data_IF_332844914868
#
_entry.id   IF_332844914868
#
_cell.length_a   1.000
_cell.length_b   1.000
_cell.length_c   1.000
_cell.angle_alpha   90.00
_cell.angle_beta   90.00
_cell.angle_gamma   90.00
#
_symmetry.space_group_name_H-M   'P 1'
#
loop_
_entity.id
_entity.type
_entity.pdbx_description
1 polymer ?
#
# COMPACT_ATOMS: atom_id res chain seq x y z
N UNK A 1 -6.15 17.20 17.65
CA UNK A 1 -4.71 16.49 17.69
C UNK A 1 -4.96 15.41 16.56
N UNK A 2 -4.18 14.96 15.67
CA UNK A 2 -4.14 14.16 14.80
C UNK A 2 -4.29 12.58 15.45
N UNK A 3 -4.27 11.26 14.67
CA UNK A 3 -4.45 10.37 15.86
C UNK A 3 -2.47 9.44 14.59
N UNK A 4 -3.11 10.21 13.38
CA UNK A 4 -1.77 9.79 12.59
C UNK A 4 -0.70 10.17 12.62
N UNK A 5 0.48 9.74 12.00
CA UNK A 5 1.30 11.24 11.45
C UNK A 5 0.95 12.11 10.32
N UNK A 6 1.73 12.99 10.39
CA UNK A 6 1.74 14.60 9.53
C UNK A 6 0.93 13.72 8.07
N UNK A 7 1.95 12.21 7.49
CA UNK A 7 2.02 12.48 5.99
C UNK A 7 0.84 11.82 6.02
N UNK A 8 0.60 10.83 7.36
CA UNK A 8 -0.29 9.93 6.52
C UNK A 8 -1.93 10.73 6.98
N UNK A 9 -1.96 11.43 7.81
CA UNK A 9 -3.46 12.56 8.26
C UNK A 9 -3.34 13.12 6.58
N UNK A 10 -2.13 13.96 6.07
CA UNK A 10 -2.48 14.56 5.08
C UNK A 10 -3.71 13.29 3.33
N UNK A 11 -2.99 11.68 3.45
CA UNK A 11 -3.40 11.15 2.90
C UNK A 11 -5.02 10.84 3.39
N UNK A 12 -5.05 10.94 4.56
CA UNK A 12 -6.34 10.42 4.44
C UNK A 12 -7.34 12.26 4.35
N UNK A 13 -6.53 13.03 4.57
CA UNK A 13 -7.56 14.60 4.26
C UNK A 13 -7.77 14.62 3.10
N UNK A 14 -6.85 14.68 1.63
CA UNK A 14 -6.83 14.24 0.59
C UNK A 14 -7.88 13.35 0.15
N UNK A 15 -8.15 12.00 0.94
CA UNK A 15 -9.39 11.07 0.50
C UNK A 15 -10.67 11.80 0.61
N UNK A 16 -10.55 12.00 2.10
CA UNK A 16 -11.88 12.02 2.27
C UNK A 16 -12.46 13.80 1.94
N UNK A 17 -11.56 14.12 1.08
CA UNK A 17 -12.40 15.70 0.81
C UNK A 17 -13.23 14.92 -0.67
N UNK A 18 -12.48 14.26 -1.37
CA UNK A 18 -12.43 14.10 -2.63
C UNK A 18 -14.74 13.96 -2.71
N UNK A 19 -14.67 14.57 -3.88
CA UNK A 19 -16.28 14.36 -3.55
C UNK A 19 -17.52 13.80 -4.34
N UNK A 20 -16.62 12.27 -4.67
CA UNK A 20 -17.47 11.14 -5.37
C UNK A 20 -16.31 9.78 -5.31
N UNK A 21 -16.99 8.72 -5.43
CA UNK A 21 -16.36 7.37 -5.91
C UNK A 21 -15.32 7.17 -7.25
N UNK A 22 -15.36 8.14 -8.28
CA UNK A 22 -15.39 8.81 -9.15
C UNK A 22 -13.49 9.32 -9.20
N UNK A 23 -13.70 10.22 -8.22
CA UNK A 23 -12.93 11.16 -8.11
C UNK A 23 -11.34 10.59 -7.19
N UNK A 24 -12.27 9.52 -6.42
CA UNK A 24 -11.29 8.70 -5.61
C UNK A 24 -10.28 7.69 -6.25
N UNK A 25 -10.86 7.33 -7.12
CA UNK A 25 -10.26 6.26 -8.91
C UNK A 25 -9.48 7.04 -9.50
N UNK A 26 -9.57 8.20 -9.59
CA UNK A 26 -8.70 9.14 -10.23
C UNK A 26 -7.21 9.08 -9.25
N UNK A 27 -7.58 9.67 -8.10
CA UNK A 27 -6.38 10.17 -7.14
C UNK A 27 -5.47 8.37 -6.89
N UNK A 28 -6.52 7.38 -7.02
CA UNK A 28 -5.63 6.20 -6.96
C UNK A 28 -4.78 5.93 -8.67
N UNK A 29 -5.34 6.16 -9.45
CA UNK A 29 -4.64 6.11 -10.47
C UNK A 29 -3.22 7.13 -10.72
N UNK A 30 -3.43 8.21 -10.27
CA UNK A 30 -2.05 9.04 -10.03
C UNK A 30 -1.03 8.73 -9.24
N UNK A 31 -1.78 8.20 -7.83
CA UNK A 31 -0.63 7.76 -7.17
C UNK A 31 -0.38 6.71 -7.70
N UNK A 32 -0.78 5.57 -8.12
CA UNK A 32 -0.26 4.41 -8.95
C UNK A 32 0.92 4.86 -10.04
N UNK A 33 1.35 5.75 -10.23
CA UNK A 33 2.43 6.66 -10.87
C UNK A 33 3.59 6.75 -10.24
N UNK A 34 3.23 7.24 -8.78
CA UNK A 34 4.34 7.43 -8.14
C UNK A 34 5.43 6.58 -7.49
N UNK A 35 4.54 5.41 -7.49
CA UNK A 35 5.39 4.05 -7.13
C UNK A 35 7.02 3.71 -7.53
N UNK A 36 8.09 3.49 -6.86
CA UNK A 36 9.19 2.69 -7.17
C UNK A 36 8.45 1.35 -8.24
N UNK A 37 8.29 1.51 -8.84
CA UNK A 37 7.68 0.50 -10.21
C UNK A 37 8.91 -0.62 -10.59
N UNK A 38 8.10 -2.12 -10.05
CA UNK A 38 8.72 -3.31 -10.21
C UNK A 38 8.38 -3.37 -11.68
N UNK A 39 9.85 -3.93 -12.50
CA UNK A 39 9.42 -4.08 -14.00
C UNK A 39 8.57 -5.74 -14.48
N UNK A 40 8.01 -6.18 -15.00
CA UNK A 40 7.26 -7.10 -14.90
C UNK A 40 8.26 -8.53 -15.30
N UNK A 41 9.20 -8.11 -15.71
CA UNK A 41 10.95 -8.84 -15.72
C UNK A 41 10.94 -9.74 -14.83
N UNK A 42 11.00 -8.93 -13.65
CA UNK A 42 11.27 -9.16 -12.11
C UNK A 42 10.07 -9.98 -11.42
N UNK A 43 8.60 -9.90 -11.83
CA UNK A 43 7.47 -10.86 -11.42
C UNK A 43 7.69 -11.87 -11.36
N UNK A 44 7.66 -12.92 -10.18
CA UNK A 44 8.16 -14.01 -9.62
C UNK A 44 7.42 -14.59 -8.56
N UNK A 45 7.22 -16.19 -8.64
CA UNK A 45 6.39 -16.34 -7.49
C UNK A 45 7.00 -16.28 -6.21
N UNK A 46 8.18 -15.24 -5.80
CA UNK A 46 8.40 -14.65 -4.67
C UNK A 46 7.80 -13.69 -4.08
N UNK A 47 7.75 -12.54 -5.40
CA UNK A 47 7.10 -11.20 -5.37
C UNK A 47 5.76 -11.24 -5.27
N UNK A 48 5.07 -11.95 -6.09
CA UNK A 48 3.60 -12.32 -5.59
C UNK A 48 3.02 -12.24 -4.87
N UNK A 49 1.85 -11.35 -4.59
CA UNK A 49 1.14 -11.30 -3.41
C UNK A 49 -0.33 -12.34 -4.03
N UNK A 50 -0.21 -13.38 -2.66
CA UNK A 50 -0.89 -14.62 -2.49
C UNK A 50 -2.32 -13.87 -2.31
N UNK A 51 -3.55 -14.20 -2.53
CA UNK A 51 -4.81 -13.85 -2.44
C UNK A 51 -5.40 -12.81 -3.28
N UNK A 52 -4.59 -12.22 -4.09
CA UNK A 52 -5.09 -10.99 -4.83
C UNK A 52 -5.73 -11.25 -5.90
N UNK A 53 -6.81 -11.24 -6.70
CA UNK A 53 -7.16 -11.62 -8.33
C UNK A 53 -6.91 -11.36 -9.08
N UNK A 54 -5.84 -9.99 -8.81
CA UNK A 54 -4.95 -9.19 -9.69
C UNK A 54 -3.40 -9.62 -9.95
N UNK A 55 -2.78 -9.70 -10.39
CA UNK A 55 -1.59 -9.49 -10.69
C UNK A 55 -0.67 -8.53 -9.49
N UNK A 56 0.12 -8.80 -8.75
CA UNK A 56 0.15 -7.91 -7.73
C UNK A 56 1.80 -8.37 -7.42
N UNK A 57 2.52 -8.00 -7.16
CA UNK A 57 3.64 -8.01 -6.86
C UNK A 57 4.60 -7.34 -6.40
N UNK A 58 5.51 -7.37 -5.04
CA UNK A 58 6.03 -6.21 -3.96
C UNK A 58 7.12 -6.88 -3.55
N UNK A 59 8.20 -6.01 -3.65
CA UNK A 59 9.77 -6.27 -2.90
C UNK A 59 9.58 -5.34 -1.74
N UNK A 60 9.91 -5.53 -0.78
CA UNK A 60 9.90 -5.20 0.78
C UNK A 60 11.75 -5.05 0.98
N UNK A 61 12.01 -3.87 1.17
CA UNK A 61 13.42 -3.33 1.41
C UNK A 61 13.69 -2.74 2.92
N UNK A 62 14.45 -3.17 3.31
CA UNK A 62 14.58 -2.29 4.50
C UNK A 62 16.47 -1.71 4.06
N UNK A 63 17.11 -0.52 3.97
CA UNK A 63 17.93 0.10 3.76
C UNK A 63 18.73 1.00 5.03
N UNK A 64 19.54 1.82 4.90
CA UNK A 64 19.83 2.56 6.30
C UNK A 64 18.49 3.64 6.47
N UNK A 65 17.68 4.53 5.63
CA UNK A 65 16.73 5.49 5.37
C UNK A 65 15.12 4.55 6.28
N UNK A 66 15.62 2.81 6.13
CA UNK A 66 14.72 2.48 6.71
C UNK A 66 13.68 1.35 5.64
N UNK A 67 12.54 1.50 5.82
CA UNK A 67 11.68 0.95 4.87
C UNK A 67 11.26 1.43 3.25
N UNK A 68 10.95 1.15 2.83
CA UNK A 68 11.18 0.83 1.23
C UNK A 68 10.42 -0.23 0.65
N UNK A 69 9.09 0.33 -0.39
CA UNK A 69 8.70 -0.78 -1.31
C UNK A 69 8.29 -0.41 -2.15
N UNK A 70 8.66 -1.22 -3.37
CA UNK A 70 9.08 -1.44 -4.74
C UNK A 70 7.45 -2.57 -5.03
N UNK A 71 6.66 -2.10 -6.21
CA UNK A 71 5.73 -3.25 -6.51
C UNK A 71 5.23 -2.55 -7.80
N UNK A 72 4.26 -3.76 -8.36
CA UNK A 72 3.71 -2.86 -9.29
C UNK A 72 2.21 -4.49 -9.67
N UNK A 73 1.24 -3.68 -10.01
CA UNK A 73 0.15 -5.10 -10.31
C UNK A 73 -0.53 -4.36 -11.75
N UNK A 74 -1.08 -5.59 -12.48
CA UNK A 74 -2.15 -5.54 -13.89
C UNK A 74 -3.13 -4.38 -13.25
N UNK A 75 -3.63 -4.38 -11.98
CA UNK A 75 -4.65 -3.45 -11.63
C UNK A 75 -4.21 -2.07 -11.21
N UNK A 76 -4.43 -0.81 -11.83
CA UNK A 76 -4.32 0.51 -11.20
C UNK A 76 -4.94 0.65 -9.65
N UNK A 77 -6.18 -0.37 -9.55
CA UNK A 77 -6.30 0.64 -8.18
C UNK A 77 -5.33 0.09 -7.10
N UNK A 78 -5.23 -1.28 -7.32
CA UNK A 78 -4.18 -2.03 -6.49
C UNK A 78 -2.84 -1.39 -6.06
N UNK A 79 -2.66 -0.53 -7.45
CA UNK A 79 -1.10 -0.37 -7.54
C UNK A 79 -1.33 1.05 -7.04
N UNK A 80 -1.75 2.09 -6.63
CA UNK A 80 -2.14 3.23 -6.27
C UNK A 80 -2.62 2.58 -4.84
N UNK A 81 -3.44 1.12 -4.05
CA UNK A 81 -3.25 1.20 -3.16
C UNK A 81 -1.45 0.83 -2.50
N UNK A 82 -1.03 0.20 -2.80
CA UNK A 82 0.40 -0.67 -3.27
C UNK A 82 1.02 1.35 -2.70
N UNK A 83 1.28 2.08 -3.94
CA UNK A 83 1.68 3.33 -3.81
C UNK A 83 1.85 4.30 -2.17
N UNK A 84 0.15 4.43 -2.09
CA UNK A 84 -0.30 4.63 -0.79
C UNK A 84 0.47 4.03 0.35
N UNK A 85 0.58 2.56 0.20
CA UNK A 85 1.65 2.08 1.42
C UNK A 85 2.67 2.61 1.17
N UNK A 86 3.47 2.22 0.45
CA UNK A 86 4.66 2.68 0.26
C UNK A 86 4.81 4.05 1.14
N UNK A 87 3.91 5.11 0.74
CA UNK A 87 4.30 6.32 1.09
C UNK A 87 3.72 6.62 2.49
N UNK A 88 2.81 5.32 3.32
CA UNK A 88 3.22 5.58 4.51
C UNK A 88 4.07 4.99 5.57
N UNK A 89 4.45 4.00 4.86
CA UNK A 89 5.52 3.08 5.80
C UNK A 89 6.85 3.40 5.91
N UNK A 90 7.13 4.40 4.35
CA UNK A 90 8.63 5.11 3.98
C UNK A 90 9.27 5.30 5.35
N UNK A 91 10.66 4.82 5.51
CA UNK A 91 11.75 4.77 6.24
C UNK A 91 11.33 4.56 7.85
N UNK A 92 10.65 3.88 7.80
CA UNK A 92 10.11 3.35 9.44
C UNK A 92 10.99 1.75 9.30
N UNK A 93 11.30 1.72 10.71
CA UNK A 93 12.17 0.02 11.10
C UNK A 93 10.54 -1.45 11.09
N UNK A 94 11.56 -2.12 11.00
CA UNK A 94 10.36 -3.32 10.44
C UNK A 94 9.62 -3.54 12.38
N UNK A 95 9.91 -3.24 12.87
CA UNK A 95 9.23 -3.14 14.39
C UNK A 95 8.09 -2.16 14.03
N UNK A 96 8.47 -1.03 13.80
CA UNK A 96 7.05 -0.24 13.11
C UNK A 96 6.10 -0.85 12.28
N UNK A 97 6.84 -1.53 11.23
CA UNK A 97 5.65 -1.46 10.06
C UNK A 97 5.16 -2.78 10.71
N UNK A 98 5.55 -3.44 11.17
CA UNK A 98 5.04 -5.22 12.12
C UNK A 98 3.79 -4.21 12.93
N UNK A 99 4.00 -2.97 13.45
CA UNK A 99 3.05 -3.23 14.83
C UNK A 99 2.02 -1.83 13.67
N UNK A 100 1.96 -1.53 13.33
CA UNK A 100 1.29 -0.21 11.88
C UNK A 100 -0.46 -0.87 11.40
N UNK A 101 -1.12 -0.43 11.62
CA UNK A 101 -2.40 -1.05 11.73
C UNK A 101 -2.91 -0.13 10.07
N UNK A 102 -3.68 -0.86 9.55
CA UNK A 102 -4.01 -0.54 7.92
C UNK A 102 -5.29 0.28 8.25
N UNK A 103 -6.19 0.76 8.78
CA UNK A 103 -6.78 1.34 9.52
C UNK A 103 -7.08 2.77 8.97
N UNK A 104 -5.74 3.45 8.47
CA UNK A 104 -5.79 4.47 7.76
C UNK A 104 -6.40 4.44 6.60
N UNK A 105 -6.79 3.29 6.35
CA UNK A 105 -7.31 2.94 4.59
C UNK A 105 -8.46 2.98 4.36
N UNK A 106 -8.83 2.83 5.75
CA UNK A 106 -10.58 3.32 6.00
C UNK A 106 -10.96 4.61 6.35
N UNK A 107 -10.18 4.71 7.40
CA UNK A 107 -10.27 6.92 7.70
C UNK A 107 -10.55 7.78 6.06
N UNK A 108 -9.75 7.13 4.80
CA UNK A 108 -9.12 7.29 3.83
C UNK A 108 -10.88 7.51 2.69
N UNK A 109 -11.67 6.46 3.54
CA UNK A 109 -12.97 5.90 2.69
C UNK A 109 -12.31 5.56 1.31
N UNK A 110 -11.12 4.83 1.40
CA UNK A 110 -10.76 4.34 0.04
C UNK A 110 -11.47 2.65 0.17
N UNK A 111 -11.73 2.15 1.07
CA UNK A 111 -12.07 0.99 1.49
C UNK A 111 -13.61 0.62 0.73
N UNK A 112 -14.50 1.66 1.18
CA UNK A 112 -15.89 1.60 0.94
C UNK A 112 -15.80 2.07 -0.77
N UNK A 113 -15.29 2.25 -1.61
CA UNK A 113 -15.52 2.32 -3.13
C UNK A 113 -15.05 0.94 -3.61
N UNK A 114 -14.30 0.20 -2.98
CA UNK A 114 -13.44 -1.01 -3.33
C UNK A 114 -14.85 -2.44 -3.34
N UNK A 115 -14.30 -3.03 -4.35
CA UNK A 115 -15.33 -4.30 -4.76
C UNK A 115 -14.71 -5.44 -3.14
N UNK A 116 -15.44 -6.55 -2.52
CA UNK A 116 -14.59 -7.28 -1.88
C UNK A 116 -13.49 -7.26 -2.16
N UNK A 117 -13.04 -8.35 -3.32
CA UNK A 117 -12.15 -8.75 -4.37
C UNK A 117 -11.38 -7.89 -3.94
N UNK A 118 -11.41 -6.76 -4.47
CA UNK A 118 -10.05 -5.68 -3.79
C UNK A 118 -9.58 -4.92 -2.74
N UNK A 119 -10.61 -5.28 -1.82
CA UNK A 119 -10.72 -5.05 -0.14
C UNK A 119 -9.38 -6.17 0.53
N UNK A 120 -9.94 -7.33 -0.24
CA UNK A 120 -9.01 -8.24 0.43
C UNK A 120 -7.78 -8.54 -0.24
N UNK A 121 -7.92 -7.68 -1.44
CA UNK A 121 -5.99 -8.10 -1.75
C UNK A 121 -5.34 -6.94 -1.34
N UNK A 122 -5.69 -5.56 -1.31
CA UNK A 122 -4.96 -5.00 -0.27
C UNK A 122 -4.66 -5.15 1.06
N UNK A 123 -5.66 -6.16 1.89
CA UNK A 123 -5.05 -6.43 3.55
C UNK A 123 -4.56 -7.46 2.80
N UNK A 124 -4.24 -8.28 2.12
CA UNK A 124 -3.37 -9.74 1.87
C UNK A 124 -1.75 -8.98 1.34
N UNK A 125 -1.80 -7.80 0.45
CA UNK A 125 -1.07 -6.87 0.41
C UNK A 125 -0.46 -6.70 1.94
N UNK A 126 -1.02 -5.84 2.80
CA UNK A 126 -0.62 -5.26 4.15
C UNK A 126 -0.28 -6.22 4.72
N UNK A 127 -0.41 -7.58 5.02
CA UNK A 127 -0.07 -8.84 5.85
C UNK A 127 0.90 -8.89 5.37
N UNK A 128 1.58 -8.88 3.85
CA UNK A 128 2.48 -9.99 3.36
C UNK A 128 3.31 -8.95 3.56
N UNK A 129 3.80 -7.62 3.58
CA UNK A 129 4.53 -6.51 4.36
C UNK A 129 5.33 -6.41 5.26
N UNK A 130 4.24 -7.13 6.51
CA UNK A 130 4.39 -7.04 7.60
C UNK A 130 4.84 -8.99 7.93
N UNK A 131 4.58 -9.25 7.37
CA UNK A 131 5.65 -10.61 7.28
C UNK A 131 6.80 -10.96 6.70
N UNK A 132 7.03 -9.67 5.62
CA UNK A 132 8.60 -9.89 5.28
C UNK A 132 9.34 -8.97 6.46
N UNK A 133 8.57 -7.75 7.10
CA UNK A 133 8.52 -7.06 8.15
C UNK A 133 9.48 -7.98 9.13
N UNK A 134 8.98 -8.99 9.79
CA UNK A 134 8.91 -10.06 10.77
C UNK A 134 10.18 -10.50 10.40
N UNK A 135 10.17 -10.73 9.06
CA UNK A 135 11.30 -12.07 8.64
C UNK A 135 12.67 -11.24 9.04
N UNK A 136 12.95 -9.81 8.69
CA UNK A 136 13.71 -8.66 9.31
C UNK A 136 14.13 -9.16 10.89
N UNK A 137 13.31 -9.01 11.41
CA UNK A 137 13.45 -9.26 12.97
C UNK A 137 13.86 -10.41 13.61
N UNK A 138 14.03 -11.57 12.49
CA UNK A 138 14.43 -12.93 12.92
C UNK A 138 13.78 -13.93 13.54
#
# INVERSE_FOLDING_TARGET
MSKWPEKIQELIDDFSEALDQMERYEMLFEYAEEIDELDSSEWTNNTRVVGCQSEAHIVVEFGENGFHLRGSSDSQIIQGLMAITAIALEGLTPEEVTGFSPNFVSEMKVLETLTPNRANGFLNMFLRIQDDAREMLG
#
